data_IF_073744494596
#
_entry.id   IF_073744494596
#
_cell.length_a   1.000
_cell.length_b   1.000
_cell.length_c   1.000
_cell.angle_alpha   90.00
_cell.angle_beta   90.00
_cell.angle_gamma   90.00
#
_symmetry.space_group_name_H-M   'P 1'
#
loop_
_entity.id
_entity.type
_entity.pdbx_description
1 polymer ?
#
# COMPACT_ATOMS: atom_id res chain seq x y z
N UNK A 1 48.53 17.46 -10.41
CA UNK A 1 48.12 16.41 -11.10
C UNK A 1 46.82 16.47 -10.51
N UNK A 2 46.12 16.40 -11.97
CA UNK A 2 44.45 16.87 -11.56
C UNK A 2 43.96 15.49 -10.76
N UNK A 3 43.30 15.48 -10.03
CA UNK A 3 42.67 14.28 -9.56
C UNK A 3 41.09 14.18 -10.71
N UNK A 4 41.56 13.26 -11.15
CA UNK A 4 39.81 13.01 -12.14
C UNK A 4 39.12 12.74 -10.98
N UNK A 5 38.36 13.57 -10.97
CA UNK A 5 36.78 13.04 -10.44
C UNK A 5 35.88 11.46 -11.24
N UNK A 6 36.28 11.23 -10.79
CA UNK A 6 35.32 10.02 -11.05
C UNK A 6 33.43 10.30 -11.16
N UNK A 7 33.42 10.71 -12.45
CA UNK A 7 31.68 10.66 -12.58
C UNK A 7 31.67 9.38 -12.97
N UNK A 8 31.14 9.47 -11.47
CA UNK A 8 30.27 8.05 -11.53
C UNK A 8 29.03 7.59 -12.46
N UNK A 9 29.14 6.77 -13.19
CA UNK A 9 27.92 6.71 -14.20
C UNK A 9 26.99 6.44 -13.89
N UNK A 10 25.87 6.85 -14.01
CA UNK A 10 24.46 6.85 -13.86
C UNK A 10 23.82 5.65 -14.33
N UNK A 11 23.98 4.50 -13.89
CA UNK A 11 22.97 3.46 -14.39
C UNK A 11 22.05 3.35 -14.40
N UNK A 12 21.22 3.08 -15.49
CA UNK A 12 19.83 2.59 -15.69
C UNK A 12 19.53 1.76 -16.23
N UNK A 13 18.56 0.91 -14.98
CA UNK A 13 17.67 -0.36 -15.89
C UNK A 13 16.56 0.05 -16.02
N UNK A 14 16.20 -0.90 -17.09
CA UNK A 14 14.38 -0.82 -17.00
C UNK A 14 13.69 -2.27 -17.30
N UNK A 15 12.80 -2.29 -16.46
CA UNK A 15 11.87 -3.49 -16.54
C UNK A 15 10.81 -3.52 -16.25
N UNK A 16 9.82 -4.83 -16.49
CA UNK A 16 8.72 -4.46 -16.00
C UNK A 16 7.95 -3.46 -16.20
N UNK A 17 8.07 -2.12 -16.68
CA UNK A 17 7.31 -0.61 -16.45
C UNK A 17 8.31 0.23 -15.11
N UNK A 18 8.88 -0.31 -14.90
CA UNK A 18 9.96 0.48 -13.91
C UNK A 18 10.91 1.08 -14.32
N UNK A 19 11.21 1.94 -14.19
CA UNK A 19 13.04 2.94 -13.99
C UNK A 19 13.14 2.95 -13.27
N UNK A 20 14.66 2.16 -13.17
CA UNK A 20 15.55 2.74 -12.17
C UNK A 20 16.48 3.20 -12.08
N UNK A 21 16.96 4.45 -11.77
CA UNK A 21 18.85 4.89 -11.70
C UNK A 21 19.43 4.88 -10.46
N UNK A 22 20.65 4.92 -10.61
CA UNK A 22 21.95 4.57 -9.23
C UNK A 22 21.68 6.58 -9.26
N UNK A 23 21.83 6.56 -7.71
CA UNK A 23 22.15 7.99 -7.26
C UNK A 23 23.83 7.91 -6.53
N UNK A 24 24.39 8.98 -7.02
CA UNK A 24 25.40 9.30 -7.02
C UNK A 24 25.84 9.26 -5.03
N UNK A 25 24.50 9.06 -4.35
CA UNK A 25 24.58 9.47 -2.66
C UNK A 25 23.99 7.76 -2.21
N UNK A 26 24.10 6.63 -3.17
CA UNK A 26 24.52 5.36 -2.54
C UNK A 26 22.98 4.73 -2.46
N UNK A 27 22.12 4.73 -3.39
CA UNK A 27 20.63 4.46 -3.22
C UNK A 27 20.15 4.34 -4.77
N UNK A 28 19.07 3.84 -4.90
CA UNK A 28 18.38 3.81 -6.19
C UNK A 28 16.91 4.92 -6.35
N UNK A 29 16.53 5.35 -7.18
CA UNK A 29 15.39 5.68 -7.53
C UNK A 29 14.84 5.24 -8.94
N UNK A 30 13.45 4.63 -8.21
CA UNK A 30 12.91 3.76 -8.79
C UNK A 30 11.48 4.83 -9.54
N UNK A 31 10.90 4.44 -10.74
CA UNK A 31 10.18 5.36 -11.22
C UNK A 31 9.12 4.11 -11.92
N UNK A 32 7.90 4.10 -11.53
CA UNK A 32 7.07 3.18 -12.60
C UNK A 32 5.58 4.19 -12.49
N UNK A 33 4.60 3.52 -12.90
CA UNK A 33 3.66 3.89 -13.65
C UNK A 33 2.78 4.52 -12.62
N UNK A 34 2.42 4.19 -11.24
CA UNK A 34 1.88 4.34 -10.00
C UNK A 34 2.69 5.26 -9.26
N UNK A 35 3.48 5.29 -9.39
CA UNK A 35 4.75 5.74 -8.21
C UNK A 35 6.28 6.39 -8.11
N UNK A 36 6.78 6.94 -7.25
CA UNK A 36 8.27 6.82 -7.58
C UNK A 36 8.48 6.59 -5.62
N UNK A 37 9.68 5.63 -5.56
CA UNK A 37 10.38 5.69 -4.38
C UNK A 37 12.21 5.38 -4.49
N UNK A 38 12.28 5.36 -3.44
CA UNK A 38 13.82 5.08 -3.18
C UNK A 38 14.25 3.85 -2.45
N UNK A 39 15.38 3.17 -3.23
CA UNK A 39 16.20 2.16 -2.90
C UNK A 39 17.52 2.36 -2.22
N UNK A 40 17.71 1.78 -0.55
CA UNK A 40 19.36 1.50 0.01
C UNK A 40 19.06 -0.03 0.08
N UNK A 41 20.29 -0.47 -0.55
CA UNK A 41 21.35 -1.70 -0.32
C UNK A 41 21.60 -1.59 1.05
N UNK A 42 21.14 -2.44 2.23
CA UNK A 42 21.51 -2.15 4.05
C UNK A 42 22.81 -2.93 4.28
N UNK A 43 22.75 -4.38 3.47
CA UNK A 43 23.70 -5.24 3.33
C UNK A 43 23.88 -6.55 2.82
N UNK A 44 24.35 -7.33 2.36
CA UNK A 44 23.94 -8.72 1.55
C UNK A 44 22.53 -8.80 1.65
N UNK A 45 21.56 -8.91 0.52
CA UNK A 45 20.32 -9.23 0.62
C UNK A 45 19.10 -8.72 0.94
N UNK A 46 19.68 -7.24 1.82
CA UNK A 46 18.89 -6.93 2.83
C UNK A 46 18.49 -5.34 2.44
N UNK A 47 17.62 -4.86 1.92
CA UNK A 47 17.24 -3.42 1.34
C UNK A 47 15.82 -2.85 1.78
N UNK A 48 16.32 -1.25 2.23
CA UNK A 48 14.87 -0.54 2.21
C UNK A 48 14.93 0.25 1.53
N UNK A 49 13.45 0.54 1.59
CA UNK A 49 12.79 1.10 0.59
C UNK A 49 12.20 2.56 1.35
N UNK A 50 12.14 3.83 0.78
CA UNK A 50 11.73 4.63 1.25
C UNK A 50 10.72 5.32 -0.15
N UNK A 51 9.72 5.64 0.97
CA UNK A 51 8.42 6.71 -0.35
C UNK A 51 7.99 7.32 0.80
N UNK A 52 7.18 8.45 -0.04
CA UNK A 52 6.47 9.49 0.41
C UNK A 52 7.36 11.09 0.20
N UNK A 53 6.42 11.96 0.86
CA UNK A 53 6.85 13.29 0.48
C UNK A 53 7.56 13.69 1.51
N UNK A 54 9.14 13.98 1.19
CA UNK A 54 10.08 14.37 2.23
C UNK A 54 10.08 15.81 2.53
N UNK A 55 9.33 16.67 1.52
CA UNK A 55 8.95 17.87 2.40
C UNK A 55 8.10 18.36 3.07
N UNK A 56 7.11 17.46 3.40
CA UNK A 56 5.77 17.44 4.40
C UNK A 56 6.15 16.52 5.23
N UNK A 57 7.40 15.92 5.70
CA UNK A 57 8.09 14.94 7.08
C UNK A 57 6.99 13.48 6.70
N UNK A 58 6.59 13.24 5.74
CA UNK A 58 5.80 12.02 5.78
C UNK A 58 6.82 10.97 5.04
N UNK A 59 7.83 10.89 5.28
CA UNK A 59 8.70 9.55 4.67
C UNK A 59 8.26 8.41 5.36
N UNK A 60 7.40 7.45 4.76
CA UNK A 60 7.78 6.04 5.37
C UNK A 60 8.70 5.12 4.76
N UNK A 61 9.56 4.30 5.60
CA UNK A 61 10.67 3.51 5.37
C UNK A 61 10.47 2.15 5.67
N UNK A 62 10.31 1.15 4.92
CA UNK A 62 10.31 -0.13 5.30
C UNK A 62 11.84 -1.32 4.78
N UNK A 63 11.78 -2.33 5.08
CA UNK A 63 13.12 -2.93 5.04
C UNK A 63 12.41 -4.30 4.72
N UNK A 64 13.21 -4.85 3.24
CA UNK A 64 12.72 -5.91 3.13
C UNK A 64 13.98 -6.93 2.46
N UNK A 65 13.63 -8.38 2.50
CA UNK A 65 14.69 -9.04 2.08
C UNK A 65 14.35 -9.17 0.61
N UNK A 66 15.64 -9.00 -0.44
CA UNK A 66 16.04 -9.57 -1.45
C UNK A 66 17.20 -9.61 -2.30
N UNK A 67 17.35 -10.65 -2.77
CA UNK A 67 19.03 -11.19 -3.97
C UNK A 67 19.06 -10.31 -4.79
N UNK A 68 18.39 -9.33 -5.24
CA UNK A 68 18.67 -8.66 -5.68
C UNK A 68 17.69 -7.29 -6.41
N UNK A 69 17.99 -6.69 -6.84
CA UNK A 69 17.89 -5.10 -7.25
C UNK A 69 16.39 -5.09 -8.50
N UNK A 70 16.49 -5.87 -9.19
CA UNK A 70 14.92 -6.33 -9.59
C UNK A 70 14.00 -6.87 -8.68
N UNK A 71 14.15 -8.01 -7.73
CA UNK A 71 12.96 -8.49 -6.73
C UNK A 71 12.83 -7.03 -5.85
N UNK A 72 13.65 -6.54 -5.15
CA UNK A 72 13.39 -5.85 -4.24
C UNK A 72 12.38 -4.62 -4.72
N UNK A 73 12.92 -4.25 -6.02
CA UNK A 73 11.80 -3.50 -7.30
C UNK A 73 10.71 -3.61 -6.97
N UNK A 74 10.29 -5.01 -7.63
CA UNK A 74 8.96 -5.67 -7.77
C UNK A 74 8.19 -5.76 -6.47
N UNK A 75 8.73 -6.37 -5.28
CA UNK A 75 8.25 -6.33 -3.69
C UNK A 75 7.70 -5.02 -3.25
N UNK A 76 8.60 -4.27 -3.48
CA UNK A 76 8.41 -3.15 -2.40
C UNK A 76 7.11 -2.32 -3.79
N UNK A 77 7.41 -2.25 -5.05
CA UNK A 77 6.23 -2.14 -5.89
C UNK A 77 4.47 -2.74 -5.77
N UNK A 78 4.85 -4.07 -5.47
CA UNK A 78 3.89 -4.61 -4.77
C UNK A 78 3.32 -3.62 -3.60
N UNK A 79 4.14 -3.81 -3.11
CA UNK A 79 3.95 -3.08 -1.49
C UNK A 79 3.30 -1.55 -1.17
N UNK A 80 3.68 -0.73 -1.98
CA UNK A 80 3.66 0.17 -2.37
C UNK A 80 2.40 0.42 -3.13
N UNK A 81 2.08 -0.34 -4.14
CA UNK A 81 1.28 0.30 -4.98
C UNK A 81 0.37 -0.86 -5.71
N UNK A 82 0.49 -1.93 -5.04
CA UNK A 82 -0.11 -3.66 -5.52
C UNK A 82 -0.46 -3.99 -6.35
N UNK A 83 0.68 -3.71 -7.50
CA UNK A 83 1.15 -3.40 -8.64
C UNK A 83 1.97 -5.04 -8.62
N UNK A 84 1.48 -6.18 -8.57
CA UNK A 84 1.65 -7.41 -9.19
C UNK A 84 1.81 -7.35 -10.20
N UNK A 85 2.37 -8.17 -11.78
CA UNK A 85 1.94 -8.01 -12.92
C UNK A 85 0.95 -9.53 -12.86
N UNK A 86 -0.69 -9.28 -13.39
CA UNK A 86 -1.03 -10.13 -14.51
C UNK A 86 -0.27 -10.97 -14.59
N UNK A 87 -0.92 -12.49 -15.01
CA UNK A 87 -0.41 -13.81 -15.20
C UNK A 87 0.21 -14.48 -14.38
N UNK A 88 -0.38 -15.06 -13.37
CA UNK A 88 0.06 -16.34 -12.51
C UNK A 88 1.39 -15.69 -11.16
N UNK A 89 0.50 -15.67 -10.49
CA UNK A 89 0.79 -15.49 -8.75
C UNK A 89 -0.43 -15.19 -7.91
N UNK A 90 -0.49 -16.73 -7.64
CA UNK A 90 -1.93 -16.63 -6.15
C UNK A 90 -1.44 -15.25 -5.50
N UNK A 91 -2.24 -14.45 -4.85
CA UNK A 91 -2.30 -13.03 -4.34
C UNK A 91 -1.60 -13.75 -3.01
N UNK A 92 -0.75 -13.12 -2.54
CA UNK A 92 0.01 -13.29 -1.44
C UNK A 92 0.07 -12.30 -1.31
N UNK A 93 -1.19 -11.47 -0.89
CA UNK A 93 -0.74 -9.88 -0.42
C UNK A 93 -1.91 -8.98 -0.17
N UNK A 94 -2.55 -9.15 -1.31
CA UNK A 94 -3.92 -8.36 -1.40
C UNK A 94 -4.77 -8.84 -0.61
N UNK A 95 -4.93 -8.83 0.91
CA UNK A 95 -6.11 -8.97 1.82
C UNK A 95 -7.38 -9.09 1.08
N UNK A 96 -8.62 -9.45 1.14
CA UNK A 96 -9.94 -9.01 0.95
C UNK A 96 -9.89 -8.28 2.37
N UNK A 97 -11.01 -7.46 1.88
CA UNK A 97 -11.37 -5.86 2.89
C UNK A 97 -12.48 -7.27 3.47
N UNK A 98 -12.89 -7.64 3.82
CA UNK A 98 -13.73 -9.03 4.34
C UNK A 98 -12.69 -9.56 5.51
N UNK A 99 -11.51 -10.11 4.93
CA UNK A 99 -10.46 -10.58 5.68
C UNK A 99 -9.60 -9.19 6.58
N UNK A 100 -9.75 -8.32 6.15
CA UNK A 100 -9.02 -7.89 7.24
C UNK A 100 -9.83 -6.83 8.27
N UNK A 101 -11.16 -6.90 7.96
CA UNK A 101 -12.48 -6.20 8.89
C UNK A 101 -12.58 -7.61 9.50
N UNK A 102 -12.30 -9.00 9.68
CA UNK A 102 -12.74 -9.81 10.52
C UNK A 102 -11.66 -10.06 11.46
N UNK A 103 -10.11 -9.65 10.52
CA UNK A 103 -9.42 -9.67 11.67
C UNK A 103 -8.81 -8.22 12.67
N UNK A 104 -9.62 -7.26 11.98
CA UNK A 104 -9.68 -5.71 13.09
C UNK A 104 -10.81 -6.01 14.09
N UNK A 105 -12.17 -6.59 13.21
CA UNK A 105 -13.21 -7.01 14.58
C UNK A 105 -12.47 -8.23 15.37
N UNK A 106 -12.05 -9.02 15.09
CA UNK A 106 -11.29 -9.67 16.24
C UNK A 106 -10.13 -9.39 17.22
N UNK A 107 -9.52 -8.13 16.52
CA UNK A 107 -8.45 -7.54 17.89
C UNK A 107 -8.98 -6.65 18.40
N UNK A 108 -10.22 -5.64 17.90
CA UNK A 108 -11.20 -4.98 19.23
C UNK A 108 -11.60 -5.68 20.51
N UNK A 109 -11.28 -5.18 21.48
CA UNK A 109 -10.66 -5.28 22.79
C UNK A 109 -12.03 -4.43 23.24
N UNK A 110 -13.19 -5.09 22.97
CA UNK A 110 -14.28 -4.45 23.52
C UNK A 110 -15.54 -5.42 24.10
N UNK A 111 -16.84 -5.28 24.82
CA UNK A 111 -17.77 -6.11 25.28
C UNK A 111 -18.45 -6.82 24.44
N UNK A 112 -18.35 -8.07 25.26
CA UNK A 112 -19.23 -8.96 24.24
C UNK A 112 -20.13 -8.34 23.39
N UNK A 113 -21.13 -7.57 23.93
CA UNK A 113 -22.39 -6.77 23.31
C UNK A 113 -21.56 -5.91 22.14
N UNK A 114 -20.82 -5.28 22.32
CA UNK A 114 -20.08 -3.87 21.43
C UNK A 114 -19.77 -4.98 20.14
N UNK A 115 -19.03 -6.34 20.48
CA UNK A 115 -18.54 -7.08 19.35
C UNK A 115 -19.15 -7.52 18.16
N UNK A 116 -20.95 -7.95 19.10
CA UNK A 116 -21.93 -8.39 17.78
C UNK A 116 -22.16 -6.86 16.91
N UNK A 117 -21.88 -6.17 17.91
CA UNK A 117 -22.46 -4.96 17.02
C UNK A 117 -22.23 -4.42 15.90
N UNK A 118 -20.03 -4.27 16.44
CA UNK A 118 -19.70 -4.19 15.38
C UNK A 118 -18.87 -5.15 14.71
N UNK A 119 -19.23 -6.20 14.72
CA UNK A 119 -19.25 -7.24 13.35
C UNK A 119 -20.53 -7.27 12.31
N UNK A 120 -21.35 -6.54 13.13
CA UNK A 120 -22.83 -6.49 12.39
C UNK A 120 -22.97 -5.17 10.93
N UNK A 121 -21.82 -4.24 11.54
CA UNK A 121 -21.68 -3.08 11.09
C UNK A 121 -20.56 -3.11 10.16
N UNK A 122 -19.93 -4.03 10.20
CA UNK A 122 -18.15 -4.36 9.50
C UNK A 122 -18.80 -5.26 8.42
N UNK A 123 -19.98 -6.19 9.13
CA UNK A 123 -20.41 -6.52 7.45
C UNK A 123 -21.16 -6.07 6.37
N UNK A 124 -22.06 -5.46 7.08
CA UNK A 124 -22.78 -4.14 6.40
C UNK A 124 -21.52 -3.28 4.99
N UNK A 125 -20.85 -3.06 5.77
CA UNK A 125 -19.36 -2.13 4.92
C UNK A 125 -19.04 -3.39 3.72
N UNK A 126 -18.23 -4.62 4.22
CA UNK A 126 -18.15 -5.65 3.35
C UNK A 126 -18.80 -5.37 2.66
N UNK A 127 -20.64 -5.62 2.39
CA UNK A 127 -21.18 -6.15 1.63
C UNK A 127 -21.48 -4.96 0.71
N UNK A 128 -21.39 -3.91 0.98
CA UNK A 128 -21.53 -2.74 -0.09
C UNK A 128 -20.18 -2.16 -0.68
N UNK A 129 -19.14 -2.68 -0.01
CA UNK A 129 -17.97 -2.96 -0.48
C UNK A 129 -17.81 -3.88 -1.95
N UNK A 130 -18.44 -4.90 -2.08
CA UNK A 130 -18.65 -6.22 -2.61
C UNK A 130 -19.86 -5.99 -3.95
N UNK A 131 -21.02 -4.95 -3.89
CA UNK A 131 -21.60 -4.53 -4.32
C UNK A 131 -21.43 -3.26 -5.27
N UNK A 132 -20.07 -2.50 -4.74
CA UNK A 132 -19.05 -1.74 -5.35
C UNK A 132 -18.23 -2.02 -5.96
N UNK A 133 -17.80 -3.35 -6.26
CA UNK A 133 -16.74 -3.99 -6.84
C UNK A 133 -15.54 -3.55 -6.47
N UNK A 134 -15.43 -3.21 -5.09
CA UNK A 134 -14.38 -3.27 -4.15
C UNK A 134 -14.03 -4.53 -3.65
N UNK A 135 -12.91 -5.00 -3.48
CA UNK A 135 -12.62 -6.29 -3.28
C UNK A 135 -11.27 -6.56 -2.35
N UNK A 136 -10.36 -5.80 -2.64
CA UNK A 136 -8.96 -6.05 -2.01
C UNK A 136 -8.92 -4.90 -1.14
N UNK A 137 -8.62 -4.27 -0.07
CA UNK A 137 -8.29 -3.55 1.02
C UNK A 137 -7.65 -2.41 0.04
N UNK A 138 -6.55 -2.75 -0.43
CA UNK A 138 -5.98 -1.92 -1.51
C UNK A 138 -6.96 -0.87 -2.39
N UNK A 139 -7.93 -1.52 -3.18
CA UNK A 139 -8.99 -1.00 -3.69
C UNK A 139 -9.76 0.32 -2.70
N UNK A 140 -9.29 -0.24 -1.72
CA UNK A 140 -10.55 1.27 -1.03
C UNK A 140 -9.74 2.34 -0.57
N UNK A 141 -10.67 3.51 -0.96
CA UNK A 141 -9.91 4.80 -1.20
C UNK A 141 -10.62 5.56 0.14
N UNK A 142 -10.24 6.53 0.25
CA UNK A 142 -11.30 7.91 1.33
C UNK A 142 -12.84 8.14 0.36
N UNK A 143 -12.59 8.26 -0.93
CA UNK A 143 -13.81 8.65 -1.68
C UNK A 143 -14.85 7.31 -1.76
N UNK A 144 -14.29 6.59 -1.17
CA UNK A 144 -15.44 4.84 -1.07
C UNK A 144 -15.80 5.16 0.38
N UNK A 145 -15.16 5.40 1.52
CA UNK A 145 -15.77 6.27 2.84
C UNK A 145 -17.06 6.99 2.51
N UNK A 146 -16.57 7.94 2.08
CA UNK A 146 -17.38 9.25 1.46
C UNK A 146 -19.18 8.93 1.14
N UNK A 147 -18.66 7.90 0.14
CA UNK A 147 -19.82 7.32 -0.85
C UNK A 147 -21.01 6.35 0.11
N UNK A 148 -20.12 5.75 0.66
CA UNK A 148 -20.60 4.41 2.13
C UNK A 148 -21.83 5.57 2.91
N UNK A 149 -21.32 6.85 3.33
CA UNK A 149 -21.36 8.08 3.87
C UNK A 149 -22.60 8.24 3.71
N UNK A 150 -22.79 8.67 2.29
CA UNK A 150 -23.65 9.44 1.58
C UNK A 150 -24.95 8.16 1.51
N UNK A 151 -24.65 7.25 0.65
CA UNK A 151 -25.50 6.11 0.78
C UNK A 151 -26.45 5.30 1.95
N UNK A 152 -25.75 5.83 3.25
CA UNK A 152 -26.85 5.65 3.99
C UNK A 152 -27.66 7.39 4.65
N UNK A 153 -27.02 8.03 4.41
CA UNK A 153 -27.94 9.48 4.56
C UNK A 153 -28.94 9.26 3.21
N UNK A 154 -28.78 8.83 2.12
CA UNK A 154 -29.63 8.68 1.08
C UNK A 154 -30.75 7.89 1.67
N UNK A 155 -30.66 6.86 2.68
CA UNK A 155 -31.47 6.02 2.89
C UNK A 155 -32.37 6.80 4.27
N UNK A 156 -32.38 8.06 4.76
CA UNK A 156 -32.95 8.44 5.49
C UNK A 156 -32.13 8.17 7.10
N UNK A 157 -30.94 7.53 7.02
CA UNK A 157 -29.98 7.55 8.07
C UNK A 157 -30.00 9.51 8.91
N UNK A 158 -29.81 9.02 10.22
CA UNK A 158 -29.72 9.99 11.06
C UNK A 158 -27.41 10.21 10.59
N UNK A 159 -27.16 11.77 10.97
CA UNK A 159 -25.80 11.83 10.69
C UNK A 159 -24.79 10.91 11.93
N UNK A 160 -25.91 10.78 13.01
CA UNK A 160 -25.47 10.33 14.65
C UNK A 160 -25.33 8.89 13.84
N UNK A 161 -26.47 8.29 13.17
CA UNK A 161 -26.46 6.76 12.96
C UNK A 161 -25.20 6.58 11.82
N UNK A 162 -25.26 7.32 11.30
CA UNK A 162 -24.36 6.74 10.11
C UNK A 162 -22.77 7.01 10.69
N UNK A 163 -22.41 8.06 11.95
CA UNK A 163 -20.70 8.04 12.37
C UNK A 163 -20.75 6.36 13.09
N UNK A 164 -21.91 5.53 13.44
CA UNK A 164 -22.16 4.10 13.57
C UNK A 164 -21.73 3.28 12.63
N UNK A 165 -21.64 3.33 11.61
CA UNK A 165 -21.31 2.34 10.78
C UNK A 165 -19.99 3.05 10.09
N UNK A 166 -19.27 3.35 10.33
CA UNK A 166 -17.94 3.86 9.90
C UNK A 166 -16.96 3.75 10.81
#
# INVERSE_FOLDING_TARGET
MRSLKRESAVEVFRFDGWTVRSKMSGGWKVEGPVGVFTLHEQGSGRWRFVFGNASKGNQRRQTLCADGLREVVQKAGTILFGQGSSENTESEGAFQVKDLMDQALDAANGEPYHRSTLKKHGGYFVAWCKKNRIQFWNDLKPEHLEAYAKFHLARGRTRKTVLHYL
#
